data_IF_736053558107
#
_entry.id   IF_736053558107
#
_cell.length_a   1.000
_cell.length_b   1.000
_cell.length_c   1.000
_cell.angle_alpha   90.00
_cell.angle_beta   90.00
_cell.angle_gamma   90.00
#
_symmetry.space_group_name_H-M   'P 1'
#
loop_
_entity.id
_entity.type
_entity.pdbx_description
1 polymer ?
#
# COMPACT_ATOMS: atom_id res chain seq x y z
N UNK A 1 -19.88 10.29 -8.43
CA UNK A 1 -20.62 10.16 -10.08
C UNK A 1 -20.98 8.92 -10.01
N UNK A 2 -22.03 7.92 -9.07
CA UNK A 2 -22.85 6.93 -9.24
C UNK A 2 -24.35 7.34 -8.68
N UNK A 3 -24.49 8.25 -10.19
CA UNK A 3 -26.45 8.39 -10.14
C UNK A 3 -26.62 7.33 -10.64
N UNK A 4 -28.29 6.97 -10.72
CA UNK A 4 -28.48 5.67 -11.39
C UNK A 4 -29.10 5.73 -12.71
N UNK A 5 -28.14 6.31 -13.11
CA UNK A 5 -27.53 6.47 -14.82
C UNK A 5 -26.76 5.69 -15.84
N UNK A 6 -26.78 5.41 -16.71
CA UNK A 6 -26.18 4.32 -17.45
C UNK A 6 -24.81 5.25 -17.85
N UNK A 7 -23.85 4.02 -16.98
CA UNK A 7 -22.36 5.15 -16.67
C UNK A 7 -21.56 5.06 -18.16
N UNK A 8 -21.48 4.48 -19.23
CA UNK A 8 -21.08 4.67 -20.60
C UNK A 8 -21.55 5.43 -21.48
N UNK A 9 -23.16 6.13 -21.10
CA UNK A 9 -23.59 7.22 -21.89
C UNK A 9 -22.73 8.48 -21.12
N UNK A 10 -22.68 8.41 -19.71
CA UNK A 10 -22.12 9.48 -19.00
C UNK A 10 -20.71 9.82 -19.39
N UNK A 11 -19.82 8.76 -19.13
CA UNK A 11 -18.95 8.84 -19.63
C UNK A 11 -18.16 9.85 -21.25
N UNK A 12 -18.74 9.09 -22.15
CA UNK A 12 -19.06 9.70 -23.56
C UNK A 12 -19.60 11.15 -23.21
N UNK A 13 -20.90 11.52 -23.06
CA UNK A 13 -20.71 13.22 -22.55
C UNK A 13 -20.05 13.91 -21.92
N UNK A 14 -18.81 12.97 -20.79
CA UNK A 14 -18.41 14.45 -20.30
C UNK A 14 -16.92 14.00 -20.91
N UNK A 15 -16.48 13.48 -22.59
CA UNK A 15 -15.87 13.63 -23.31
C UNK A 15 -14.99 12.79 -23.54
N UNK A 16 -14.96 11.03 -22.71
CA UNK A 16 -13.96 10.10 -22.59
C UNK A 16 -14.14 9.55 -23.97
N UNK A 17 -12.98 9.55 -24.65
CA UNK A 17 -12.98 8.50 -26.41
C UNK A 17 -13.27 7.17 -25.97
N UNK A 18 -13.04 6.66 -24.98
CA UNK A 18 -13.07 5.03 -24.70
C UNK A 18 -13.89 4.63 -23.00
N UNK A 19 -14.73 4.02 -23.05
CA UNK A 19 -15.46 3.12 -22.50
C UNK A 19 -14.58 2.02 -21.46
N UNK A 20 -14.00 2.09 -20.58
CA UNK A 20 -13.21 0.71 -20.09
C UNK A 20 -14.24 -0.37 -19.36
N UNK A 21 -14.37 -1.49 -19.55
CA UNK A 21 -15.29 -2.42 -18.86
C UNK A 21 -16.63 -1.65 -18.27
N UNK A 22 -17.48 -1.51 -18.87
CA UNK A 22 -18.79 -1.27 -19.16
C UNK A 22 -18.96 -2.48 -17.98
N UNK A 23 -20.15 -1.85 -17.17
CA UNK A 23 -20.73 -3.02 -16.78
C UNK A 23 -21.72 -4.02 -17.32
N UNK A 24 -23.07 -3.81 -18.07
CA UNK A 24 -23.42 -4.31 -18.63
C UNK A 24 -23.79 -3.71 -20.73
N UNK A 25 -23.12 -4.10 -21.41
CA UNK A 25 -22.99 -3.79 -22.47
C UNK A 25 -24.37 -3.90 -23.18
N UNK A 26 -25.36 -5.21 -22.55
CA UNK A 26 -26.57 -4.74 -23.14
C UNK A 26 -27.77 -3.66 -22.81
N UNK A 27 -27.47 -3.14 -21.69
CA UNK A 27 -27.99 -1.59 -21.35
C UNK A 27 -27.43 -0.79 -21.89
N UNK A 28 -25.79 -1.10 -22.19
CA UNK A 28 -25.24 0.77 -21.64
C UNK A 28 -25.00 0.70 -23.73
N UNK A 29 -25.30 -0.12 -24.57
CA UNK A 29 -25.27 0.34 -25.79
C UNK A 29 -26.52 0.74 -26.31
N UNK A 30 -27.85 -0.01 -26.32
CA UNK A 30 -28.51 0.94 -26.36
C UNK A 30 -29.24 1.80 -26.08
N UNK A 31 -28.71 2.33 -24.60
CA UNK A 31 -28.87 3.75 -24.30
C UNK A 31 -27.94 4.98 -25.08
N UNK A 32 -26.72 4.89 -25.56
CA UNK A 32 -26.20 5.39 -26.33
C UNK A 32 -26.54 5.55 -27.88
N UNK A 33 -26.96 4.59 -28.00
CA UNK A 33 -27.81 4.73 -29.45
C UNK A 33 -28.60 5.37 -29.58
N UNK A 34 -29.97 5.50 -28.21
CA UNK A 34 -30.52 6.01 -28.15
C UNK A 34 -30.36 7.56 -27.55
N UNK A 35 -29.36 8.23 -27.36
CA UNK A 35 -28.87 9.19 -26.96
C UNK A 35 -28.59 10.15 -27.76
N UNK A 36 -27.95 9.17 -29.48
CA UNK A 36 -27.51 10.08 -30.66
C UNK A 36 -28.40 10.08 -31.38
N UNK A 37 -29.41 9.54 -31.43
CA UNK A 37 -30.97 9.40 -32.22
C UNK A 37 -31.69 11.02 -31.27
N UNK A 38 -32.01 10.87 -30.67
CA UNK A 38 -32.33 12.16 -29.24
C UNK A 38 -31.42 13.55 -29.30
N UNK A 39 -30.24 13.19 -30.12
CA UNK A 39 -29.39 14.48 -30.50
C UNK A 39 -28.86 14.67 -29.12
N UNK A 40 -28.88 14.04 -28.62
CA UNK A 40 -28.30 14.10 -26.83
C UNK A 40 -26.42 13.89 -27.19
N UNK A 41 -25.80 13.19 -27.79
CA UNK A 41 -24.43 13.10 -28.66
C UNK A 41 -24.79 12.91 -29.61
N UNK A 42 -23.91 13.72 -30.64
CA UNK A 42 -23.81 14.13 -32.25
C UNK A 42 -22.76 12.65 -32.86
N UNK A 43 -23.45 12.11 -33.69
CA UNK A 43 -22.63 11.11 -34.81
C UNK A 43 -21.63 11.42 -34.83
N UNK A 44 -21.24 12.65 -35.26
CA UNK A 44 -20.00 13.22 -35.94
C UNK A 44 -18.61 13.40 -34.64
N UNK A 45 -19.58 12.98 -33.06
CA UNK A 45 -18.75 13.22 -32.14
C UNK A 45 -18.54 11.50 -31.86
N UNK A 46 -19.06 10.74 -32.25
CA UNK A 46 -19.24 9.41 -32.03
C UNK A 46 -17.87 8.90 -33.22
N UNK A 47 -18.03 9.33 -34.30
CA UNK A 47 -17.48 8.47 -35.19
C UNK A 47 -15.43 9.56 -35.08
N UNK A 48 -15.60 10.60 -34.63
CA UNK A 48 -13.94 11.66 -34.33
C UNK A 48 -13.65 10.49 -33.04
N UNK A 49 -14.32 9.52 -31.84
CA UNK A 49 -13.72 9.24 -30.89
C UNK A 49 -13.64 7.67 -31.58
N UNK A 50 -14.35 7.17 -32.38
CA UNK A 50 -13.86 5.76 -32.77
C UNK A 50 -12.84 6.07 -33.88
N UNK A 51 -12.73 7.29 -34.66
CA UNK A 51 -11.41 7.47 -35.25
C UNK A 51 -10.14 7.50 -34.76
N UNK A 52 -10.13 8.17 -33.33
CA UNK A 52 -9.18 8.07 -32.80
C UNK A 52 -8.57 6.84 -32.11
N UNK A 53 -9.34 6.13 -31.80
CA UNK A 53 -9.29 5.10 -31.12
C UNK A 53 -8.48 4.16 -32.22
N UNK A 54 -9.35 3.70 -33.31
CA UNK A 54 -7.99 2.64 -34.86
C UNK A 54 -7.01 3.73 -35.05
N UNK A 55 -6.88 4.74 -34.90
CA UNK A 55 -5.42 5.74 -35.36
C UNK A 55 -4.36 5.01 -33.93
N UNK A 56 -5.12 5.19 -33.12
CA UNK A 56 -3.82 4.40 -31.95
C UNK A 56 -3.52 2.90 -32.07
N UNK A 57 -4.60 2.16 -32.37
CA UNK A 57 -4.70 0.82 -32.69
C UNK A 57 -3.68 0.69 -33.95
N UNK A 58 -3.92 1.51 -35.15
CA UNK A 58 -3.14 1.39 -36.62
C UNK A 58 -1.38 1.54 -35.96
N UNK A 59 -1.23 2.80 -35.13
CA UNK A 59 -0.25 3.42 -34.59
C UNK A 59 0.51 2.25 -33.57
N UNK A 60 0.05 1.85 -33.14
CA UNK A 60 0.49 0.20 -32.07
C UNK A 60 0.74 -0.96 -32.75
N UNK A 61 -0.01 -1.04 -34.46
CA UNK A 61 0.70 -2.09 -35.18
C UNK A 61 -0.28 -3.21 -34.79
N UNK A 62 -1.36 -2.89 -33.91
CA UNK A 62 -2.13 -4.01 -33.81
C UNK A 62 -3.14 -4.81 -35.22
N UNK A 63 -2.89 -4.27 -36.11
CA UNK A 63 -3.21 -4.88 -37.57
C UNK A 63 -2.46 -6.40 -37.39
N UNK A 64 -1.15 -6.41 -37.15
CA UNK A 64 -0.20 -7.11 -37.44
C UNK A 64 -0.50 -8.21 -36.40
N UNK A 65 -0.70 -9.66 -36.80
CA UNK A 65 -0.48 -10.69 -35.31
C UNK A 65 0.72 -10.68 -34.69
N UNK A 66 0.96 -10.03 -33.52
CA UNK A 66 2.14 -10.17 -32.66
C UNK A 66 1.99 -11.28 -31.74
N UNK A 67 3.07 -12.25 -31.74
CA UNK A 67 3.53 -13.19 -31.21
C UNK A 67 3.93 -12.59 -29.80
N UNK A 68 3.75 -12.86 -28.64
CA UNK A 68 4.72 -12.64 -27.58
C UNK A 68 5.44 -14.18 -27.55
N UNK A 69 6.86 -13.56 -27.40
CA UNK A 69 7.97 -14.79 -27.26
C UNK A 69 7.84 -15.29 -25.99
N UNK A 70 7.23 -16.58 -25.79
CA UNK A 70 7.37 -17.04 -24.23
C UNK A 70 8.53 -17.32 -24.00
N UNK A 71 9.26 -17.54 -24.46
CA UNK A 71 10.80 -18.08 -24.02
C UNK A 71 11.59 -16.70 -23.05
N UNK A 72 12.01 -16.74 -22.17
CA UNK A 72 12.64 -15.43 -21.43
C UNK A 72 11.83 -14.47 -20.87
N UNK A 73 10.12 -14.86 -21.14
CA UNK A 73 9.16 -13.76 -20.58
C UNK A 73 9.05 -13.41 -19.63
N UNK A 74 9.66 -14.27 -18.90
CA UNK A 74 9.50 -13.70 -17.21
C UNK A 74 11.01 -12.91 -16.98
N UNK A 75 12.30 -13.30 -17.26
CA UNK A 75 13.04 -12.45 -17.31
C UNK A 75 12.93 -11.35 -17.59
N UNK A 76 12.37 -11.43 -18.87
CA UNK A 76 12.33 -9.65 -19.06
C UNK A 76 11.23 -8.87 -18.76
N UNK A 77 10.16 -9.71 -18.01
CA UNK A 77 9.26 -8.59 -17.17
C UNK A 77 9.54 -8.55 -16.07
N UNK A 78 10.64 -9.34 -15.32
CA UNK A 78 11.23 -9.45 -13.59
C UNK A 78 12.63 -9.13 -14.55
N UNK A 79 13.03 -8.10 -15.27
CA UNK A 79 14.34 -8.02 -15.13
C UNK A 79 14.72 -7.19 -13.63
N UNK A 80 16.30 -7.07 -13.56
CA UNK A 80 16.93 -6.72 -12.45
C UNK A 80 16.45 -4.80 -12.43
N UNK A 81 16.53 -4.36 -13.24
CA UNK A 81 15.31 -3.18 -13.56
C UNK A 81 14.25 -2.54 -12.93
N UNK A 82 13.65 -3.88 -13.33
CA UNK A 82 12.16 -3.64 -12.84
C UNK A 82 12.29 -3.79 -11.66
N UNK A 83 12.84 -5.50 -10.68
CA UNK A 83 12.77 -5.22 -9.46
C UNK A 83 13.13 -4.03 -8.91
N UNK A 84 13.77 -3.16 -9.32
CA UNK A 84 14.97 -2.07 -8.35
C UNK A 84 13.62 -1.28 -8.60
N UNK A 85 13.07 -0.83 -10.06
CA UNK A 85 11.96 0.17 -10.06
C UNK A 85 11.01 0.13 -9.20
N UNK A 86 10.69 -1.25 -9.06
CA UNK A 86 9.37 -1.43 -8.06
C UNK A 86 9.75 -1.53 -6.85
N UNK A 87 10.94 -1.70 -6.36
CA UNK A 87 11.63 -1.90 -4.88
C UNK A 87 11.43 -0.27 -4.62
N UNK A 88 11.77 0.43 -5.26
CA UNK A 88 11.76 2.57 -4.89
C UNK A 88 10.29 2.98 -5.03
N UNK A 89 9.57 2.66 -5.85
CA UNK A 89 7.96 2.96 -5.89
C UNK A 89 7.44 2.60 -4.67
N UNK A 90 7.61 1.09 -3.90
CA UNK A 90 7.20 0.75 -3.02
C UNK A 90 7.75 1.82 -1.74
N UNK A 91 9.14 1.97 -1.45
CA UNK A 91 9.51 2.73 -0.71
C UNK A 91 9.00 4.11 -0.91
N UNK A 92 9.35 4.92 -1.78
CA UNK A 92 8.31 6.07 -1.89
C UNK A 92 7.21 6.42 -1.93
N UNK A 93 5.91 5.41 -1.71
CA UNK A 93 4.89 5.20 -1.32
C UNK A 93 4.87 4.95 0.24
N UNK A 94 5.94 4.82 0.81
CA UNK A 94 5.74 4.47 2.28
C UNK A 94 5.71 6.20 2.50
N UNK A 95 3.81 5.78 3.54
CA UNK A 95 3.19 7.07 4.69
C UNK A 95 3.60 7.42 5.73
N UNK A 96 4.19 8.16 6.69
CA UNK A 96 4.18 8.26 7.46
C UNK A 96 3.35 9.60 8.07
N UNK A 97 1.93 9.14 8.62
CA UNK A 97 0.87 9.72 8.50
C UNK A 97 0.95 10.58 9.96
N UNK A 98 1.38 10.39 11.27
CA UNK A 98 1.95 10.79 12.52
C UNK A 98 2.86 10.43 13.02
N UNK A 99 3.53 11.16 13.61
CA UNK A 99 4.50 10.18 14.61
C UNK A 99 4.77 11.77 15.82
N UNK A 100 3.73 11.16 16.52
CA UNK A 100 3.55 11.99 17.94
C UNK A 100 5.02 11.91 18.96
N UNK A 101 4.99 12.80 19.51
CA UNK A 101 6.77 13.48 19.82
C UNK A 101 7.80 12.71 19.61
N UNK A 102 7.91 12.73 18.55
CA UNK A 102 9.58 12.09 17.71
C UNK A 102 9.03 10.72 18.02
N UNK A 103 8.77 9.52 18.64
CA UNK A 103 8.57 8.39 18.61
C UNK A 103 9.44 7.54 17.49
N UNK A 104 9.29 8.20 16.42
CA UNK A 104 10.10 7.48 15.25
C UNK A 104 11.35 8.48 14.85
N UNK A 105 12.33 8.29 14.50
CA UNK A 105 12.65 6.92 14.58
C UNK A 105 12.77 5.80 16.12
N UNK A 106 12.45 4.80 16.06
CA UNK A 106 13.03 3.91 17.32
C UNK A 106 14.54 3.73 17.14
N UNK A 107 14.97 3.66 18.38
CA UNK A 107 16.70 3.04 18.72
C UNK A 107 16.41 2.01 18.52
N UNK A 108 17.97 1.59 18.13
CA UNK A 108 18.48 -0.02 18.08
C UNK A 108 18.56 -0.84 19.43
N UNK A 109 18.04 -1.39 20.04
CA UNK A 109 18.48 -1.48 21.28
C UNK A 109 17.78 -3.22 21.74
N UNK A 110 18.84 -3.99 21.83
CA UNK A 110 18.54 -5.26 21.85
C UNK A 110 18.20 -6.10 23.41
N UNK A 111 17.92 -5.10 24.36
CA UNK A 111 17.62 -4.98 25.54
C UNK A 111 15.95 -4.79 26.26
N UNK A 112 15.74 -3.59 25.18
CA UNK A 112 14.41 -3.49 25.51
C UNK A 112 13.19 -3.99 24.53
N UNK A 113 12.97 -5.18 25.00
CA UNK A 113 11.58 -6.30 24.36
C UNK A 113 10.72 -5.07 23.46
N UNK A 114 10.54 -5.50 22.24
CA UNK A 114 9.20 -4.86 21.37
C UNK A 114 8.32 -5.83 21.40
N UNK A 115 6.94 -5.42 22.09
CA UNK A 115 5.78 -5.94 21.39
C UNK A 115 5.14 -5.87 19.83
N UNK A 116 4.81 -6.87 19.09
CA UNK A 116 4.72 -6.86 17.94
C UNK A 116 2.86 -7.37 18.18
N UNK A 117 2.23 -6.84 17.76
CA UNK A 117 0.73 -7.36 17.75
C UNK A 117 0.47 -7.36 16.29
N UNK A 118 0.17 -9.09 15.61
CA UNK A 118 -0.08 -9.18 14.12
C UNK A 118 -1.76 -9.24 14.43
N UNK A 119 -2.53 -8.69 13.70
CA UNK A 119 -4.03 -8.33 13.48
C UNK A 119 -4.39 -9.57 12.09
N UNK A 120 -5.03 -10.23 12.46
CA UNK A 120 -5.25 -11.41 11.34
C UNK A 120 -4.45 -12.54 11.69
N UNK A 121 -4.19 -12.57 10.13
CA UNK A 121 -3.24 -14.25 10.20
C UNK A 121 -1.88 -13.68 10.31
N UNK A 122 -0.69 -13.83 11.27
CA UNK A 122 0.30 -13.85 11.60
C UNK A 122 1.21 -14.12 10.36
N UNK A 123 0.88 -14.90 9.33
CA UNK A 123 2.02 -15.43 8.07
C UNK A 123 2.04 -14.34 7.21
N UNK A 124 1.04 -13.30 7.66
CA UNK A 124 0.94 -12.50 6.14
C UNK A 124 2.51 -11.16 6.98
N UNK A 125 2.78 -11.60 8.02
CA UNK A 125 3.90 -10.13 8.39
C UNK A 125 4.87 -10.83 9.16
N UNK A 126 5.56 -12.38 8.78
CA UNK A 126 6.48 -12.70 9.15
C UNK A 126 7.36 -12.11 8.59
N UNK A 127 7.56 -11.98 6.98
CA UNK A 127 8.76 -10.69 6.75
C UNK A 127 9.22 -9.62 7.90
N UNK A 128 8.02 -8.77 8.19
CA UNK A 128 7.94 -7.94 9.19
C UNK A 128 8.89 -7.96 10.21
N UNK A 129 8.04 -9.57 10.63
CA UNK A 129 9.10 -9.73 12.62
C UNK A 129 10.38 -10.06 12.43
N UNK A 130 10.76 -10.76 11.36
CA UNK A 130 12.19 -11.15 10.23
C UNK A 130 13.08 -9.61 10.39
N UNK A 131 12.78 -8.88 9.84
CA UNK A 131 13.08 -7.93 9.18
C UNK A 131 13.52 -7.12 10.66
N UNK A 132 12.47 -6.56 11.95
CA UNK A 132 12.51 -5.89 13.22
C UNK A 132 13.74 -6.75 14.32
N UNK A 133 13.34 -7.88 13.89
CA UNK A 133 14.20 -8.85 14.96
C UNK A 133 15.53 -8.22 14.61
N UNK A 134 16.42 -7.59 13.55
CA UNK A 134 17.33 -7.53 13.36
C UNK A 134 18.09 -6.38 14.25
N UNK A 135 16.99 -5.20 14.39
CA UNK A 135 17.71 -3.87 15.42
C UNK A 135 16.71 -4.23 16.46
N UNK A 136 15.68 -5.46 17.13
CA UNK A 136 15.41 -4.98 18.03
C UNK A 136 14.87 -6.41 18.87
N UNK A 137 14.81 -6.99 20.34
CA UNK A 137 14.06 -7.81 20.54
C UNK A 137 12.64 -7.81 20.32
N UNK A 138 11.93 -8.88 19.67
CA UNK A 138 10.53 -9.13 19.76
C UNK A 138 10.15 -10.30 20.93
N UNK A 139 8.83 -9.60 21.08
CA UNK A 139 7.66 -10.38 21.60
C UNK A 139 6.52 -10.65 20.16
N UNK A 140 5.95 -11.93 19.87
CA UNK A 140 5.05 -11.33 18.96
C UNK A 140 3.59 -12.01 19.60
N UNK A 141 2.69 -11.20 19.41
CA UNK A 141 0.99 -11.72 19.94
C UNK A 141 0.86 -11.21 18.65
N UNK A 142 -0.52 -12.62 18.62
CA UNK A 142 -1.65 -12.41 17.27
C UNK A 142 -3.29 -12.20 18.17
N UNK A 143 -3.68 -11.13 17.40
CA UNK A 143 -5.08 -10.96 17.42
C UNK A 143 -6.09 -11.18 16.41
N UNK A 144 -6.97 -12.62 16.98
CA UNK A 144 -7.58 -13.20 15.75
C UNK A 144 -9.06 -12.29 15.79
N UNK A 145 -10.18 -12.21 15.08
CA UNK A 145 -11.36 -12.09 14.70
C UNK A 145 -12.20 -12.42 15.87
N UNK A 146 -12.17 -13.89 16.16
CA UNK A 146 -13.14 -15.08 16.77
C UNK A 146 -12.28 -15.38 18.45
N UNK A 147 -11.95 -14.07 18.93
CA UNK A 147 -10.97 -14.48 20.28
C UNK A 147 -12.82 -13.78 21.26
N UNK A 148 -12.47 -14.11 22.31
CA UNK A 148 -13.58 -14.22 23.48
C UNK A 148 -13.03 -13.01 24.42
N UNK A 149 -13.99 -12.61 24.92
CA UNK A 149 -13.42 -11.20 25.38
C UNK A 149 -12.52 -11.54 27.04
N UNK A 150 -12.50 -13.00 27.30
CA UNK A 150 -11.51 -13.32 28.44
C UNK A 150 -10.34 -13.07 27.70
N UNK A 151 -10.55 -13.83 26.41
CA UNK A 151 -9.08 -14.04 25.40
C UNK A 151 -8.27 -12.84 25.32
N UNK A 152 -9.26 -11.77 24.54
CA UNK A 152 -8.75 -10.14 24.21
C UNK A 152 -8.31 -9.67 25.64
N UNK A 153 -8.69 -9.64 27.00
CA UNK A 153 -8.21 -9.10 28.09
C UNK A 153 -7.01 -9.64 28.59
N UNK A 154 -6.64 -11.06 28.43
CA UNK A 154 -5.15 -11.21 28.35
C UNK A 154 -4.51 -11.35 27.84
N UNK A 155 -4.64 -10.68 26.74
CA UNK A 155 -3.45 -10.13 25.20
C UNK A 155 -3.71 -8.79 25.55
N UNK A 156 -4.40 -7.93 26.09
CA UNK A 156 -4.06 -6.63 26.83
C UNK A 156 -3.40 -6.61 27.89
N UNK A 157 -3.53 -7.67 28.97
CA UNK A 157 -2.76 -7.64 30.06
C UNK A 157 -1.66 -7.75 29.73
N UNK A 158 -1.27 -9.00 28.65
CA UNK A 158 0.19 -9.46 28.21
C UNK A 158 0.63 -7.98 27.58
N UNK A 159 0.05 -7.46 26.60
CA UNK A 159 0.89 -5.85 26.11
C UNK A 159 0.84 -4.66 26.90
N UNK A 160 0.27 -4.59 27.90
CA UNK A 160 0.55 -3.29 29.12
C UNK A 160 1.90 -3.89 29.75
N UNK A 161 2.63 -4.74 29.88
CA UNK A 161 3.58 -5.33 30.13
C UNK A 161 4.69 -4.65 29.33
N UNK A 162 5.01 -4.31 27.94
CA UNK A 162 5.58 -3.82 27.44
C UNK A 162 5.57 -2.10 26.92
N UNK A 163 6.60 -1.52 27.01
CA UNK A 163 6.83 0.04 26.62
C UNK A 163 6.69 0.40 25.51
N UNK A 164 6.73 -0.24 24.69
CA UNK A 164 6.56 -0.48 23.06
C UNK A 164 5.67 -1.20 22.71
N UNK A 165 4.98 -0.88 21.88
CA UNK A 165 3.82 -1.76 20.85
C UNK A 165 3.45 -1.06 19.58
N UNK A 166 4.01 -2.23 18.69
CA UNK A 166 4.07 -2.25 17.27
C UNK A 166 2.62 -2.79 16.92
N UNK A 167 1.61 -2.14 16.10
CA UNK A 167 0.20 -2.82 15.76
C UNK A 167 0.81 -3.11 14.27
N UNK A 168 0.51 -4.39 13.75
CA UNK A 168 0.62 -4.81 12.00
C UNK A 168 -0.30 -5.27 12.09
N UNK A 169 -1.14 -4.74 10.40
CA UNK A 169 -2.30 -4.92 10.59
C UNK A 169 -2.20 -5.12 8.33
N UNK A 170 -2.57 -6.57 8.49
CA UNK A 170 -2.59 -6.97 7.06
C UNK A 170 -4.04 -7.19 6.40
N UNK A 171 -4.54 -7.28 7.43
CA UNK A 171 -6.54 -7.80 7.62
C UNK A 171 -6.95 -6.05 7.13
N UNK A 172 -8.40 -6.72 5.97
CA UNK A 172 -8.94 -6.13 5.56
C UNK A 172 -9.94 -5.51 6.17
N UNK A 173 -10.70 -6.62 7.07
CA UNK A 173 -12.00 -6.65 7.71
C UNK A 173 -11.61 -6.09 9.20
N UNK A 174 -11.84 -5.19 9.52
CA UNK A 174 -11.49 -4.69 10.72
C UNK A 174 -12.56 -4.36 11.37
N UNK A 175 -14.08 -4.53 11.77
CA UNK A 175 -15.09 -4.18 12.05
C UNK A 175 -15.14 -5.23 13.19
N UNK A 176 -14.46 -6.47 13.34
CA UNK A 176 -14.77 -7.92 14.27
C UNK A 176 -13.25 -7.15 15.36
N UNK A 177 -12.39 -6.44 15.01
CA UNK A 177 -11.52 -5.97 16.22
C UNK A 177 -12.01 -4.77 16.63
N UNK A 178 -12.78 -3.90 16.40
CA UNK A 178 -13.07 -2.72 16.99
C UNK A 178 -13.22 -2.89 18.64
N UNK A 179 -14.13 -3.68 19.14
CA UNK A 179 -13.97 -3.99 20.62
C UNK A 179 -12.89 -4.23 21.10
N UNK A 180 -12.06 -5.00 20.56
CA UNK A 180 -10.57 -4.88 21.11
C UNK A 180 -9.64 -3.51 21.38
N UNK A 181 -9.67 -2.67 19.78
CA UNK A 181 -9.23 -1.55 20.01
C UNK A 181 -9.72 -0.70 21.11
N UNK A 182 -10.95 -0.34 21.19
CA UNK A 182 -12.19 0.14 21.76
C UNK A 182 -11.27 0.53 23.29
N UNK A 183 -10.83 -0.40 23.79
CA UNK A 183 -10.19 -0.73 25.25
C UNK A 183 -8.80 -0.93 25.05
N UNK A 184 -8.22 -1.15 24.07
CA UNK A 184 -7.20 -1.28 23.82
C UNK A 184 -6.39 0.23 24.01
N UNK A 185 -6.60 0.78 22.56
CA UNK A 185 -5.53 2.09 22.28
C UNK A 185 -5.56 3.73 23.07
N UNK A 186 -7.09 3.56 24.07
CA UNK A 186 -7.01 4.63 25.04
C UNK A 186 -5.64 4.34 25.98
N UNK A 187 -5.87 3.23 26.56
CA UNK A 187 -4.73 2.93 27.49
C UNK A 187 -2.78 2.52 27.29
N UNK A 188 -2.87 1.85 25.65
CA UNK A 188 -1.57 1.59 25.23
C UNK A 188 -1.23 2.33 23.93
N UNK A 189 -0.73 3.61 23.84
CA UNK A 189 0.03 4.41 22.80
C UNK A 189 0.56 3.46 22.15
N UNK A 190 0.69 2.81 21.04
CA UNK A 190 1.12 1.94 19.63
C UNK A 190 1.54 2.68 18.72
N UNK A 191 2.25 1.76 18.07
CA UNK A 191 2.83 2.67 16.60
C UNK A 191 1.56 1.80 15.41
N UNK A 192 0.87 1.98 14.44
CA UNK A 192 0.46 1.44 14.01
C UNK A 192 0.13 1.15 12.20
N UNK A 193 0.90 0.07 11.94
CA UNK A 193 1.70 -0.33 10.79
C UNK A 193 0.15 -0.75 9.63
N UNK A 194 0.46 -0.07 8.92
CA UNK A 194 -1.44 -0.80 7.74
C UNK A 194 -0.53 -1.48 6.54
N UNK A 195 -0.34 -2.50 6.42
CA UNK A 195 -0.06 -3.14 5.14
C UNK A 195 -0.93 -3.59 4.34
N UNK A 196 -2.14 -2.48 4.56
CA UNK A 196 -3.37 -2.23 3.28
C UNK A 196 -3.79 -1.10 2.83
N UNK A 197 -4.70 -1.08 2.08
CA UNK A 197 -5.21 0.19 1.56
C UNK A 197 -5.78 1.66 2.76
N UNK A 198 -4.88 2.57 2.40
CA UNK A 198 -5.39 3.57 3.65
C UNK A 198 -6.82 3.75 4.41
N UNK A 199 -8.24 3.63 3.29
CA UNK A 199 -9.15 3.52 3.56
C UNK A 199 -9.64 2.45 4.41
N UNK A 200 -8.87 1.37 4.98
CA UNK A 200 -9.12 0.41 5.89
C UNK A 200 -8.77 1.14 7.34
N UNK A 201 -7.99 1.85 7.74
CA UNK A 201 -7.76 2.34 8.80
C UNK A 201 -8.95 3.07 9.22
N UNK A 202 -10.09 3.60 8.31
CA UNK A 202 -11.52 3.95 9.04
C UNK A 202 -12.43 3.45 9.82
N UNK A 203 -12.20 1.69 9.75
CA UNK A 203 -12.93 1.02 10.45
C UNK A 203 -12.07 1.24 11.84
N UNK A 204 -11.27 1.51 12.13
CA UNK A 204 -10.93 2.05 13.63
C UNK A 204 -10.01 3.18 13.82
N UNK A 205 -10.68 4.20 13.05
CA UNK A 205 -10.51 5.36 13.34
C UNK A 205 -9.75 6.13 14.90
N UNK A 206 -10.97 5.40 15.66
CA UNK A 206 -11.18 6.01 16.77
C UNK A 206 -9.56 5.00 17.27
N UNK A 207 -9.14 4.14 17.31
CA UNK A 207 -8.47 3.63 17.88
C UNK A 207 -6.90 4.27 17.53
N UNK A 208 -6.82 4.70 15.70
CA UNK A 208 -5.64 5.68 15.35
C UNK A 208 -5.32 6.86 16.35
N UNK A 209 -6.65 7.53 16.27
CA UNK A 209 -6.49 8.61 16.56
C UNK A 209 -5.44 9.18 18.27
N UNK A 210 -5.30 7.68 18.62
CA UNK A 210 -4.88 7.62 19.90
C UNK A 210 -3.25 7.13 20.05
N UNK A 211 -3.10 6.67 18.48
CA UNK A 211 -1.94 6.04 17.99
C UNK A 211 -0.60 6.96 17.89
N UNK A 212 0.44 6.38 18.49
CA UNK A 212 2.26 7.05 18.93
C UNK A 212 2.81 7.66 17.57
N UNK A 213 2.29 6.62 16.38
CA UNK A 213 3.07 7.14 15.07
C UNK A 213 1.87 6.03 14.28
N UNK A 214 1.89 6.20 12.85
CA UNK A 214 0.99 5.91 12.09
C UNK A 214 1.68 5.54 11.15
N UNK A 215 1.93 4.27 10.25
CA UNK A 215 3.21 4.23 9.14
C UNK A 215 1.66 3.29 8.02
N UNK A 216 2.03 3.78 6.44
CA UNK A 216 0.59 3.00 6.07
C UNK A 216 1.42 2.71 4.94
N UNK A 217 1.42 1.54 4.71
CA UNK A 217 2.84 0.99 3.84
C UNK A 217 2.11 0.13 2.49
N UNK A 218 0.39 0.26 2.20
CA UNK A 218 -0.64 -0.20 1.48
C UNK A 218 -0.78 -1.37 1.09
N UNK A 219 0.44 -1.92 1.15
CA UNK A 219 0.66 -3.17 1.16
C UNK A 219 1.51 -4.43 1.79
N UNK A 220 1.33 -5.91 1.88
CA UNK A 220 1.72 -6.33 2.84
C UNK A 220 2.78 -7.02 2.24
N UNK A 221 3.31 -7.14 0.80
CA UNK A 221 4.40 -7.96 0.10
C UNK A 221 6.20 -7.60 0.59
N UNK A 222 6.58 -8.61 0.09
CA UNK A 222 8.01 -8.42 0.75
C UNK A 222 8.74 -7.45 1.23
N UNK A 223 8.85 -6.67 0.00
CA UNK A 223 9.93 -5.57 -0.02
C UNK A 223 9.07 -3.85 1.13
N UNK A 224 7.55 -3.89 0.88
CA UNK A 224 7.17 -3.09 1.93
C UNK A 224 7.19 -3.37 3.20
N UNK A 225 7.52 -5.01 3.58
CA UNK A 225 7.44 -5.22 4.98
C UNK A 225 8.59 -4.91 5.70
N UNK A 226 9.75 -5.27 4.49
CA UNK A 226 11.50 -4.91 5.24
C UNK A 226 11.45 -3.32 5.53
N UNK A 227 10.85 -2.52 4.29
CA UNK A 227 11.16 -1.23 4.09
C UNK A 227 10.37 -0.68 5.11
N UNK A 228 9.06 -0.82 5.45
CA UNK A 228 8.43 -0.12 6.75
C UNK A 228 9.20 -0.42 8.05
N UNK A 229 9.86 -1.71 8.13
CA UNK A 229 10.27 -1.99 9.40
C UNK A 229 11.84 -1.23 9.21
N UNK A 230 12.46 -0.70 8.40
CA UNK A 230 13.71 0.12 8.32
C UNK A 230 13.18 1.60 7.97
N UNK A 231 12.40 2.27 7.87
CA UNK A 231 11.96 3.15 7.95
C UNK A 231 11.56 3.33 9.64
N UNK A 232 10.98 2.71 10.14
CA UNK A 232 10.80 2.96 11.85
C UNK A 232 12.03 2.85 12.26
N UNK A 233 13.44 2.40 11.81
CA UNK A 233 14.46 2.37 12.49
C UNK A 233 15.63 4.05 12.03
N UNK A 234 14.75 4.69 10.91
CA UNK A 234 15.46 5.30 9.82
C UNK A 234 16.86 5.21 9.32
N UNK A 235 16.48 3.85 8.66
CA UNK A 235 17.39 2.53 7.87
C UNK A 235 17.34 3.24 6.46
N UNK A 236 15.76 3.61 6.25
CA UNK A 236 15.01 3.90 4.90
C UNK A 236 14.50 5.37 4.87
N UNK A 237 14.88 5.90 4.42
CA UNK A 237 13.87 7.43 4.20
C UNK A 237 12.32 7.02 4.11
N UNK A 238 11.12 8.03 4.68
CA UNK A 238 10.00 7.81 3.91
C UNK A 238 9.40 9.79 3.81
N UNK A 239 9.16 9.87 2.78
CA UNK A 239 8.31 10.96 2.64
C UNK A 239 7.34 10.78 2.02
N UNK A 240 6.75 9.71 1.88
CA UNK A 240 5.26 9.74 0.82
C UNK A 240 3.99 10.75 1.74
N UNK A 241 3.05 11.25 0.89
CA UNK A 241 2.20 12.46 1.44
C UNK A 241 0.76 11.66 0.98
N UNK A 242 -0.34 11.87 1.16
CA UNK A 242 -1.36 11.36 1.12
C UNK A 242 -2.12 12.59 -0.19
N UNK A 243 -2.22 11.47 -1.02
CA UNK A 243 -2.69 11.85 -2.48
C UNK A 243 -4.42 12.40 -2.25
N UNK A 244 -5.38 11.65 -1.13
CA UNK A 244 -6.44 12.13 -1.11
C UNK A 244 -6.60 11.93 0.80
N UNK A 245 -7.55 12.59 0.90
CA UNK A 245 -7.90 12.45 2.73
C UNK A 245 -8.42 11.13 2.95
N UNK A 246 -7.72 10.26 4.24
CA UNK A 246 -8.28 9.40 4.93
C UNK A 246 -9.27 10.02 6.54
N UNK A 247 -10.25 10.51 5.99
CA UNK A 247 -11.50 10.96 6.81
C UNK A 247 -11.06 11.90 7.30
N UNK A 248 -11.13 12.54 8.29
CA UNK A 248 -10.90 14.07 9.05
C UNK A 248 -9.69 13.73 10.13
N UNK A 249 -9.00 12.17 10.04
CA UNK A 249 -7.98 12.71 11.07
C UNK A 249 -6.15 13.10 9.82
N UNK A 250 -6.54 12.67 8.93
CA UNK A 250 -5.39 12.69 7.72
C UNK A 250 -5.40 13.50 6.54
N UNK A 251 -5.63 14.31 6.43
CA UNK A 251 -6.20 15.44 4.98
C UNK A 251 -5.11 15.16 4.17
N UNK A 252 -5.78 15.23 2.95
CA UNK A 252 -4.76 15.66 1.44
C UNK A 252 -3.48 16.07 1.87
N UNK A 253 -2.22 15.52 1.60
CA UNK A 253 -0.96 15.84 1.76
C UNK A 253 -0.35 15.49 3.20
N UNK A 254 -0.73 15.14 3.96
CA UNK A 254 -0.83 14.31 5.28
C UNK A 254 0.47 13.70 5.02
N UNK A 255 1.68 13.63 5.66
CA UNK A 255 3.08 12.79 5.34
C UNK A 255 3.87 13.30 6.61
N UNK A 256 4.80 12.93 7.28
CA UNK A 256 5.45 13.40 7.76
C UNK A 256 7.18 12.33 7.36
N UNK A 257 8.25 13.52 7.30
CA UNK A 257 9.33 12.81 6.87
C UNK A 257 10.25 12.27 7.91
N UNK A 258 10.63 11.04 7.27
CA UNK A 258 11.72 10.17 7.89
C UNK A 258 13.22 10.49 7.35
N UNK A 259 14.22 10.72 7.59
CA UNK A 259 14.88 11.04 7.17
C UNK A 259 16.03 9.78 7.97
N UNK A 260 17.04 9.24 7.16
CA UNK A 260 17.90 8.37 7.72
C UNK A 260 19.03 9.22 8.17
N UNK A 261 20.11 8.98 9.13
CA UNK A 261 20.81 9.56 9.90
C UNK A 261 22.31 9.00 9.08
N UNK A 262 22.25 7.39 8.76
CA UNK A 262 22.95 7.33 7.34
C UNK A 262 22.41 6.09 6.69
N UNK A 263 23.07 6.57 5.54
CA UNK A 263 21.87 5.40 4.32
C UNK A 263 22.58 3.66 4.80
N UNK A 264 21.72 2.87 4.71
CA UNK A 264 22.06 1.50 4.88
C UNK A 264 21.61 0.95 3.73
N UNK A 265 21.18 1.25 3.01
CA UNK A 265 21.43 0.46 1.49
C UNK A 265 21.21 1.20 0.57
N UNK A 266 22.95 1.26 -0.06
CA UNK A 266 23.61 1.50 -0.98
C UNK A 266 22.80 0.50 -2.00
N UNK A 267 22.60 0.92 -3.18
CA UNK A 267 21.68 0.39 -4.24
C UNK A 267 22.86 0.99 -5.00
N UNK A 268 23.84 -0.20 -5.72
CA UNK A 268 24.84 0.46 -6.85
C UNK A 268 24.64 0.80 -7.74
N UNK A 269 23.16 -0.10 -8.57
CA UNK A 269 23.01 1.07 -9.56
C UNK A 269 22.22 2.44 -9.81
N UNK A 270 21.80 2.84 -8.39
CA UNK A 270 21.54 4.53 -8.15
C UNK A 270 22.95 5.00 -8.47
N UNK A 271 24.23 4.64 -8.07
CA UNK A 271 25.48 5.38 -8.32
C UNK A 271 26.18 4.57 -9.59
N UNK A 272 25.34 4.01 -10.63
CA UNK A 272 26.35 3.40 -11.61
C UNK A 272 26.68 2.47 -11.73
N UNK A 273 26.94 1.97 -10.45
CA UNK A 273 27.98 0.41 -10.08
C UNK A 273 26.62 -0.96 -10.38
N UNK A 274 27.23 -1.86 -11.17
CA UNK A 274 26.48 -2.87 -10.86
C UNK A 274 26.78 -4.19 -9.79
N UNK A 275 25.47 -3.97 -9.20
CA UNK A 275 25.40 -5.57 -8.27
C UNK A 275 25.95 -6.39 -8.96
N UNK A 276 26.07 -7.02 -10.16
CA UNK A 276 26.39 -8.27 -10.56
C UNK A 276 28.11 -8.25 -10.80
N UNK A 277 28.59 -6.73 -11.15
CA UNK A 277 29.98 -6.91 -10.91
C UNK A 277 30.11 -7.02 -9.35
N UNK A 278 30.08 -6.50 -8.60
CA UNK A 278 29.97 -6.71 -7.20
C UNK A 278 30.24 -7.70 -6.30
N UNK A 279 28.86 -8.60 -6.71
CA UNK A 279 28.82 -9.51 -6.30
C UNK A 279 30.93 -10.56 -6.45
N UNK A 280 31.30 -10.36 -7.62
CA UNK A 280 32.64 -10.90 -8.23
C UNK A 280 33.70 -10.28 -6.85
N UNK A 281 33.41 -9.41 -6.15
CA UNK A 281 34.24 -9.05 -5.17
C UNK A 281 34.12 -10.24 -4.04
N UNK A 282 32.74 -10.89 -3.57
CA UNK A 282 32.90 -11.94 -2.75
C UNK A 282 33.45 -13.17 -3.03
N UNK A 283 33.82 -13.09 -4.39
CA UNK A 283 34.61 -14.67 -4.50
C UNK A 283 35.93 -14.43 -4.93
N UNK A 284 36.77 -12.95 -4.48
CA UNK A 284 37.87 -12.52 -4.91
C UNK A 284 38.46 -13.03 -3.03
N UNK A 285 37.59 -12.69 -2.14
CA UNK A 285 37.94 -12.53 -0.81
C UNK A 285 37.73 -14.16 -0.39
#
# INVERSE_FOLDING_TARGET
LAGNGNVSLQALKAGNDMVLSPRNLKEEIPAVLEAVEKGELSREEIESKCRKVLTYKYVLGLKKKSYVQLSGLEQRINSPQTRDLVRRLNLAAITVLSNKNHILPLHTDKEQKIALLEVGNPGKTDVLAKQLSRYTSLARFCLRANQTEEENQRLRDSLSTYKRIIVAISEQRLASYQPFFAKFAPQSPAIYLFFTPGKMMLQIQRAVAHASAVVLGHSYNVDVQRQVADVLFAKASADGQLSASLGELFPTGAGVTITPKTPLHFVPEEYGLSSTHLKRIDSIA
#
